data_IF_997453838748
#
_entry.id   IF_997453838748
#
_cell.length_a   1.000
_cell.length_b   1.000
_cell.length_c   1.000
_cell.angle_alpha   90.00
_cell.angle_beta   90.00
_cell.angle_gamma   90.00
#
_symmetry.space_group_name_H-M   'P 1'
#
loop_
_entity.id
_entity.type
_entity.pdbx_description
1 polymer ?
#
# COMPACT_ATOMS: atom_id res chain seq x y z
N UNK A 1 -24.38 25.92 12.10
CA UNK A 1 -24.51 24.47 11.69
C UNK A 1 -23.22 24.36 11.31
N UNK A 2 -22.33 23.51 11.67
CA UNK A 2 -21.01 22.63 11.01
C UNK A 2 -21.67 21.69 10.29
N UNK A 3 -21.56 21.68 8.78
CA UNK A 3 -21.78 20.99 7.89
C UNK A 3 -20.47 19.89 8.10
N UNK A 4 -21.02 18.45 8.98
CA UNK A 4 -20.10 17.73 8.93
C UNK A 4 -19.66 16.96 7.10
N UNK A 5 -18.84 17.62 6.89
CA UNK A 5 -18.06 17.16 5.63
C UNK A 5 -17.28 16.24 5.63
N UNK A 6 -18.09 15.04 5.68
CA UNK A 6 -17.19 13.79 5.57
C UNK A 6 -16.34 13.74 4.40
N UNK A 7 -14.80 12.84 4.42
CA UNK A 7 -14.15 13.33 3.28
C UNK A 7 -14.43 12.35 2.22
N UNK A 8 -14.47 12.62 0.69
CA UNK A 8 -14.66 12.17 0.24
C UNK A 8 -13.98 10.77 -0.11
N UNK A 9 -15.01 9.45 -0.25
CA UNK A 9 -15.32 8.10 -0.31
C UNK A 9 -13.77 7.73 -0.69
N UNK A 10 -13.02 8.08 -1.49
CA UNK A 10 -11.47 7.79 -2.37
C UNK A 10 -10.51 8.57 -0.61
N UNK A 11 -10.57 8.88 0.06
CA UNK A 11 -9.74 9.50 0.80
C UNK A 11 -9.68 8.76 2.32
N UNK A 12 -11.36 8.14 2.13
CA UNK A 12 -11.47 7.17 3.35
C UNK A 12 -10.48 5.61 3.15
N UNK A 13 -10.92 5.46 1.80
CA UNK A 13 -10.27 4.12 1.21
C UNK A 13 -8.70 4.29 1.46
N UNK A 14 -8.29 5.35 1.15
CA UNK A 14 -6.94 6.07 1.07
C UNK A 14 -5.92 5.86 2.44
N UNK A 15 -7.19 6.00 3.69
CA UNK A 15 -6.48 6.28 5.06
C UNK A 15 -6.34 5.04 5.50
N UNK A 16 -7.27 3.72 5.01
CA UNK A 16 -7.08 2.95 5.31
C UNK A 16 -6.05 1.55 4.53
N UNK A 17 -5.67 2.10 3.31
CA UNK A 17 -4.57 1.80 1.93
C UNK A 17 -3.18 1.82 2.67
N UNK A 18 -3.05 2.77 3.03
CA UNK A 18 -1.90 3.65 3.04
C UNK A 18 -1.09 2.83 4.90
N UNK A 19 -1.95 2.55 5.49
CA UNK A 19 -0.92 2.08 6.57
C UNK A 19 -0.82 0.63 6.49
N UNK A 20 -1.79 -0.13 5.75
CA UNK A 20 -1.64 -1.73 5.50
C UNK A 20 -0.49 -1.26 4.40
N UNK A 21 -0.41 -0.68 3.44
CA UNK A 21 0.73 -0.83 2.65
C UNK A 21 2.16 -0.41 3.06
N UNK A 22 1.91 0.28 4.23
CA UNK A 22 3.52 0.59 5.28
C UNK A 22 3.38 -0.66 6.35
N UNK A 23 2.63 -1.39 6.70
CA UNK A 23 2.82 -2.15 7.83
C UNK A 23 3.55 -3.67 6.23
N UNK A 24 2.78 -3.85 5.53
CA UNK A 24 3.39 -5.08 4.27
C UNK A 24 4.47 -4.79 3.59
N UNK A 25 5.34 -2.98 3.59
CA UNK A 25 6.61 -3.11 3.44
C UNK A 25 7.24 -3.36 4.36
N UNK A 26 7.45 -3.04 5.23
CA UNK A 26 7.97 -3.35 6.72
C UNK A 26 8.16 -5.10 6.65
N UNK A 27 6.43 -5.79 6.70
CA UNK A 27 7.23 -6.96 6.82
C UNK A 27 8.08 -7.38 5.58
N UNK A 28 7.83 -7.13 4.29
CA UNK A 28 8.57 -7.51 3.35
C UNK A 28 10.12 -7.30 3.61
N UNK A 29 10.34 -5.99 3.98
CA UNK A 29 11.89 -5.64 4.42
C UNK A 29 12.53 -6.75 5.42
N UNK A 30 11.16 -7.20 6.64
CA UNK A 30 12.09 -7.61 7.81
C UNK A 30 12.42 -9.52 7.58
N UNK A 31 10.89 -10.05 6.40
CA UNK A 31 11.34 -11.07 6.22
C UNK A 31 12.23 -11.35 5.04
N UNK A 32 12.45 -10.36 3.93
CA UNK A 32 13.61 -10.43 3.19
C UNK A 32 15.00 -10.62 3.70
N UNK A 33 15.26 -9.60 5.05
CA UNK A 33 16.70 -10.02 5.61
C UNK A 33 16.79 -11.04 6.40
N UNK A 34 15.67 -11.49 6.70
CA UNK A 34 15.55 -12.89 7.62
C UNK A 34 15.52 -14.13 7.20
N UNK A 35 15.57 -14.62 5.36
CA UNK A 35 14.70 -15.58 4.69
C UNK A 35 15.84 -16.84 4.94
N UNK A 36 16.58 -17.16 5.76
CA UNK A 36 17.92 -18.21 5.93
C UNK A 36 17.61 -18.23 7.35
N UNK A 37 16.86 -17.69 8.28
CA UNK A 37 16.20 -17.61 9.34
C UNK A 37 14.63 -18.20 9.67
N UNK A 38 14.38 -18.28 8.88
CA UNK A 38 12.77 -18.28 8.60
C UNK A 38 12.30 -19.49 8.27
N UNK A 39 11.05 -20.61 8.93
CA UNK A 39 10.93 -21.54 8.34
C UNK A 39 10.06 -21.03 6.84
N UNK A 40 10.57 -22.49 5.93
CA UNK A 40 10.40 -21.76 4.32
C UNK A 40 8.61 -21.46 3.79
N UNK A 41 7.81 -22.43 5.03
CA UNK A 41 6.58 -22.37 4.78
C UNK A 41 5.93 -21.06 5.27
N UNK A 42 6.16 -20.35 6.59
CA UNK A 42 6.47 -18.91 6.73
C UNK A 42 6.84 -17.77 6.29
N UNK A 43 8.09 -17.78 5.19
CA UNK A 43 8.49 -17.40 4.47
C UNK A 43 7.79 -17.35 3.25
N UNK A 44 7.52 -18.02 2.61
CA UNK A 44 6.71 -18.70 1.28
C UNK A 44 5.10 -17.51 1.67
N UNK A 45 4.40 -18.03 2.44
CA UNK A 45 3.56 -17.32 3.06
C UNK A 45 3.70 -15.99 3.19
N UNK A 46 4.48 -15.28 3.66
CA UNK A 46 4.58 -13.87 4.07
C UNK A 46 5.22 -12.99 3.62
N UNK A 47 6.26 -13.73 2.72
CA UNK A 47 6.95 -12.58 1.88
C UNK A 47 6.30 -12.79 0.41
N UNK A 48 6.34 -14.15 -0.07
CA UNK A 48 5.62 -14.00 -1.25
C UNK A 48 4.01 -13.68 -1.63
N UNK A 49 3.15 -14.46 -0.52
CA UNK A 49 2.01 -14.31 -0.55
C UNK A 49 1.72 -12.75 0.55
N UNK A 50 2.43 -12.02 1.07
CA UNK A 50 2.52 -10.90 0.97
C UNK A 50 2.40 -9.61 0.23
N UNK A 51 4.06 -10.19 -0.49
CA UNK A 51 4.32 -9.03 -2.16
C UNK A 51 3.21 -9.54 -3.01
N UNK A 52 2.44 -10.42 -3.05
CA UNK A 52 1.85 -10.19 -4.01
C UNK A 52 0.60 -9.05 -3.90
N UNK A 53 0.16 -9.18 -2.36
CA UNK A 53 -0.90 -8.56 -1.75
C UNK A 53 -0.57 -7.24 -1.86
N UNK A 54 0.41 -6.61 -1.47
CA UNK A 54 1.09 -5.59 -1.52
C UNK A 54 1.16 -5.09 -3.03
N UNK A 55 1.36 -5.73 -3.95
CA UNK A 55 1.42 -5.20 -5.43
C UNK A 55 -0.17 -4.50 -6.02
N UNK A 56 -0.58 -5.62 -5.40
CA UNK A 56 -2.75 -5.12 -5.63
C UNK A 56 -2.94 -3.72 -4.59
N UNK A 57 -2.40 -3.51 -3.87
CA UNK A 57 -2.58 -2.48 -2.94
C UNK A 57 -2.33 -1.51 -3.46
N UNK A 58 -0.64 -1.44 -3.74
CA UNK A 58 -0.02 -0.58 -5.11
C UNK A 58 -0.62 0.26 -6.25
N UNK A 59 -0.97 -0.82 -6.88
CA UNK A 59 -2.13 -0.64 -8.31
C UNK A 59 -3.09 0.09 -7.60
N UNK A 60 -4.05 -0.19 -7.05
CA UNK A 60 -5.06 0.63 -5.69
C UNK A 60 -5.10 1.66 -5.56
N UNK A 61 -3.67 1.89 -4.78
CA UNK A 61 -3.48 3.19 -4.25
C UNK A 61 -3.20 4.21 -5.54
N UNK A 62 -2.27 3.84 -6.30
CA UNK A 62 -2.02 4.90 -7.86
C UNK A 62 -3.09 5.13 -8.28
N UNK A 63 -4.08 4.20 -8.43
CA UNK A 63 -5.54 4.29 -9.17
C UNK A 63 -6.26 5.59 -8.24
N UNK A 64 -6.45 5.31 -7.31
CA UNK A 64 -7.15 6.24 -6.48
C UNK A 64 -5.77 7.69 -6.11
N UNK A 65 -5.00 7.28 -6.43
CA UNK A 65 -4.69 8.61 -6.12
C UNK A 65 -3.78 9.41 -7.83
N UNK A 66 -4.06 8.56 -8.77
CA UNK A 66 -3.60 9.10 -10.22
C UNK A 66 -4.03 10.88 -10.97
N UNK A 67 -4.76 11.36 -10.63
CA UNK A 67 -5.23 12.46 -10.68
C UNK A 67 -3.99 13.67 -9.82
N UNK A 68 -3.61 13.11 -8.71
CA UNK A 68 -2.28 14.09 -8.20
C UNK A 68 -0.66 13.54 -8.49
N UNK A 69 -1.01 11.83 -9.01
CA UNK A 69 0.32 11.58 -10.05
C UNK A 69 0.56 12.68 -11.56
N UNK A 70 -0.80 12.44 -11.91
CA UNK A 70 -0.63 13.16 -12.77
C UNK A 70 -0.40 14.76 -12.58
N UNK A 71 -0.93 15.39 -11.64
CA UNK A 71 -0.95 16.85 -11.91
C UNK A 71 1.10 16.89 -11.26
N UNK A 72 1.59 16.26 -10.25
CA UNK A 72 2.65 16.61 -9.68
C UNK A 72 3.91 15.94 -10.56
N UNK A 73 3.45 14.74 -11.34
CA UNK A 73 4.57 13.87 -11.74
C UNK A 73 4.37 14.11 -13.30
N UNK A 74 3.27 14.10 -13.76
CA UNK A 74 3.40 14.06 -15.47
C UNK A 74 3.36 15.32 -15.84
N UNK A 75 2.18 16.21 -15.40
CA UNK A 75 2.41 17.80 -15.96
C UNK A 75 3.66 18.36 -15.71
N UNK A 76 4.88 18.70 -17.22
CA UNK A 76 5.30 19.50 -17.12
C UNK A 76 4.91 21.15 -17.98
N UNK A 77 4.05 21.94 -17.70
CA UNK A 77 4.19 22.65 -18.63
C UNK A 77 2.44 22.70 -18.57
#
# INVERSE_FOLDING_TARGET
MAENHLPPEKNRILMVINPIMGLLILSQLTTGLNFSRLPPDFFRVVHIGGGVTLFFLVCAHLTLNWGWVRKFFLHRG
#
